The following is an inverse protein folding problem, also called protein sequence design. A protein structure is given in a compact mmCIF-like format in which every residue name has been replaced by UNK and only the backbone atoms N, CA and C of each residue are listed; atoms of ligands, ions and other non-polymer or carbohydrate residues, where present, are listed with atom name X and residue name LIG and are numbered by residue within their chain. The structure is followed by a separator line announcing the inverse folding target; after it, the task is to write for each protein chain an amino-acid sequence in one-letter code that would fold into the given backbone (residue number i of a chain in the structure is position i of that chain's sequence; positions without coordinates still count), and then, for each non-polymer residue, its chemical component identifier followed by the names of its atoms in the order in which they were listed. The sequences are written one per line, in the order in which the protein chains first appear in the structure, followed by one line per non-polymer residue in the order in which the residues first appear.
data_IF_520340494390
#
_entry.id   IF_520340494390
#
_cell.length_a   1.000
_cell.length_b   1.000
_cell.length_c   1.000
_cell.angle_alpha   90.00
_cell.angle_beta   90.00
_cell.angle_gamma   90.00
#
_symmetry.space_group_name_H-M   'P 1'
#
loop_
_entity.id
_entity.type
_entity.pdbx_description
1 polymer ?
#
# COMPACT_ATOMS: atom_id res chain seq x y z
N UNK A 1 -5.35 -19.46 8.92
CA UNK A 1 -4.02 -18.63 8.26
C UNK A 1 -5.31 -17.15 8.19
N UNK A 2 -5.06 -16.50 8.97
CA UNK A 2 -6.08 -14.80 9.50
C UNK A 2 -5.29 -14.01 7.65
N UNK A 3 -6.45 -13.35 7.30
CA UNK A 3 -6.19 -12.15 6.43
C UNK A 3 -5.97 -11.06 6.13
N UNK A 4 -5.10 -10.18 5.81
CA UNK A 4 -5.31 -8.81 6.25
C UNK A 4 -5.27 -7.83 5.02
N UNK A 5 -6.26 -7.11 5.10
CA UNK A 5 -6.78 -6.02 3.73
C UNK A 5 -5.80 -4.74 4.28
N UNK A 6 -4.35 -4.44 3.11
CA UNK A 6 -3.87 -3.19 3.31
C UNK A 6 -3.99 -2.50 2.10
N UNK A 7 -4.49 -0.94 2.94
CA UNK A 7 -4.66 -0.10 1.29
C UNK A 7 -3.43 0.77 1.22
N UNK A 8 -2.55 0.72 -0.22
CA UNK A 8 -1.49 1.58 -0.73
C UNK A 8 -1.83 3.00 -0.42
N UNK A 9 -1.28 3.76 -0.50
CA UNK A 9 -1.15 5.34 -0.81
C UNK A 9 -0.13 6.17 -0.88
N UNK A 10 -0.18 7.19 -1.73
CA UNK A 10 0.62 7.53 -2.43
C UNK A 10 0.96 8.62 -3.07
N UNK A 11 1.89 9.88 -3.50
CA UNK A 11 1.62 10.47 -4.83
C UNK A 11 2.22 10.01 -6.51
N UNK A 12 1.58 9.78 -7.11
CA UNK A 12 2.26 9.53 -8.36
C UNK A 12 3.89 9.51 -8.28
N UNK A 13 5.09 8.49 -8.74
CA UNK A 13 6.32 8.29 -8.47
C UNK A 13 6.68 8.28 -7.31
N UNK A 14 6.09 7.74 -6.11
CA UNK A 14 6.60 7.92 -4.94
C UNK A 14 6.91 6.24 -4.51
N UNK A 15 6.73 5.49 -5.60
CA UNK A 15 7.20 3.84 -5.49
C UNK A 15 5.94 2.62 -5.14
N UNK A 16 4.80 3.02 -5.15
CA UNK A 16 3.45 2.18 -4.84
C UNK A 16 3.97 0.97 -5.95
N UNK A 17 3.92 1.18 -7.33
CA UNK A 17 4.08 -0.16 -7.71
C UNK A 17 5.02 -0.64 -7.48
N UNK A 18 6.40 -0.55 -7.51
CA UNK A 18 7.51 -0.99 -7.07
C UNK A 18 7.97 -1.45 -5.62
N UNK A 19 7.33 -0.97 -4.83
CA UNK A 19 6.64 -1.46 -3.70
C UNK A 19 6.21 -3.26 -3.34
N UNK A 20 4.50 -2.45 -4.01
CA UNK A 20 4.01 -4.09 -4.08
C UNK A 20 4.72 -4.96 -5.38
N UNK A 21 5.40 -4.80 -6.24
CA UNK A 21 5.69 -5.27 -6.89
C UNK A 21 7.45 -6.43 -6.36
N UNK A 22 7.84 -5.39 -5.73
CA UNK A 22 8.51 -5.73 -4.45
C UNK A 22 8.49 -6.98 -3.43
N UNK A 23 7.88 -6.99 -2.95
CA UNK A 23 6.41 -7.43 -2.11
C UNK A 23 6.01 -8.58 -2.56
N UNK A 24 5.93 -8.79 -4.25
CA UNK A 24 5.49 -10.42 -4.53
C UNK A 24 6.54 -11.07 -5.20
N UNK A 25 7.35 -10.20 -5.57
CA UNK A 25 8.78 -10.69 -5.94
C UNK A 25 9.23 -11.99 -4.77
N UNK A 26 9.67 -10.86 -3.61
CA UNK A 26 10.04 -11.17 -2.61
C UNK A 26 9.41 -12.92 -1.60
N UNK A 27 8.32 -13.18 -2.36
CA UNK A 27 7.35 -13.84 -1.20
C UNK A 27 6.93 -14.62 -2.10
N UNK A 28 7.64 -14.59 -3.18
CA UNK A 28 7.28 -16.01 -4.50
C UNK A 28 6.18 -16.04 -4.50
N UNK A 29 5.08 -14.62 -4.49
CA UNK A 29 3.81 -14.86 -5.31
C UNK A 29 3.58 -14.52 -7.21
N UNK A 30 5.09 -14.16 -7.56
CA UNK A 30 4.70 -14.03 -8.80
C UNK A 30 5.47 -15.43 -9.66
N UNK A 31 5.11 -15.91 -10.77
CA UNK A 31 4.73 -17.14 -10.64
C UNK A 31 6.31 -16.67 -12.13
N UNK A 32 6.90 -17.83 -12.41
CA UNK A 32 7.92 -17.90 -13.68
C UNK A 32 8.55 -17.05 -14.81
N UNK A 33 6.99 -17.19 -15.68
CA UNK A 33 6.45 -16.60 -16.84
C UNK A 33 6.47 -14.86 -16.34
N UNK A 34 5.90 -14.50 -15.31
CA UNK A 34 5.70 -13.01 -15.22
C UNK A 34 6.98 -12.68 -15.05
N UNK A 35 8.05 -13.72 -14.26
CA UNK A 35 9.46 -12.84 -13.93
C UNK A 35 10.40 -12.73 -15.16
N UNK A 36 10.07 -13.66 -15.83
CA UNK A 36 11.12 -14.17 -16.98
C UNK A 36 10.50 -12.37 -18.38
N UNK A 37 9.07 -11.97 -18.36
CA UNK A 37 8.93 -10.93 -18.64
C UNK A 37 9.14 -9.73 -18.48
N UNK A 38 9.14 -9.82 -17.05
CA UNK A 38 9.62 -8.00 -16.35
C UNK A 38 11.00 -8.45 -16.28
N UNK A 39 12.12 -9.49 -16.53
CA UNK A 39 13.04 -9.36 -16.97
C UNK A 39 13.68 -8.88 -18.29
N UNK A 40 12.83 -9.68 -18.99
CA UNK A 40 13.06 -9.01 -20.99
C UNK A 40 12.87 -7.80 -20.70
N UNK A 41 11.56 -7.53 -20.42
CA UNK A 41 11.48 -5.90 -20.60
C UNK A 41 12.20 -5.26 -20.06
N UNK A 42 13.07 -5.21 -18.52
CA UNK A 42 13.76 -4.14 -17.47
C UNK A 42 15.01 -4.41 -18.43
N UNK A 43 15.88 -5.14 -19.08
CA UNK A 43 17.05 -5.50 -19.82
C UNK A 43 16.45 -4.65 -21.47
N UNK A 44 15.16 -4.53 -22.16
CA UNK A 44 15.16 -3.55 -23.01
C UNK A 44 15.10 -2.33 -22.84
N UNK A 45 14.63 -1.84 -21.66
CA UNK A 45 14.46 -0.60 -21.13
C UNK A 45 15.81 -0.02 -21.04
N UNK A 46 16.77 -1.04 -21.02
CA UNK A 46 18.60 -0.81 -20.75
C UNK A 46 18.64 -0.28 -19.03
N UNK A 47 17.48 -0.96 -18.30
CA UNK A 47 17.74 -0.69 -16.82
C UNK A 47 18.69 -1.67 -16.56
N UNK A 48 19.85 -1.21 -15.63
CA UNK A 48 20.50 -2.17 -14.73
C UNK A 48 19.98 -3.07 -13.57
N UNK A 49 18.84 -2.82 -13.38
CA UNK A 49 18.16 -3.60 -12.40
C UNK A 49 16.68 -3.83 -12.68
N UNK A 50 16.32 -4.65 -11.96
CA UNK A 50 14.81 -5.74 -12.21
C UNK A 50 13.59 -4.76 -12.16
N UNK A 51 12.60 -4.15 -13.05
CA UNK A 51 11.83 -3.10 -12.96
C UNK A 51 10.37 -4.01 -12.06
N UNK A 52 10.33 -3.97 -11.46
CA UNK A 52 8.95 -4.31 -10.64
C UNK A 52 7.58 -4.38 -10.54
N UNK A 53 7.93 -2.68 -10.73
CA UNK A 53 6.56 -2.21 -11.26
C UNK A 53 5.84 -2.36 -12.38
N UNK A 54 6.63 -2.78 -13.08
CA UNK A 54 5.86 -3.89 -14.07
C UNK A 54 4.98 -5.40 -13.58
N UNK A 55 5.16 -6.01 -12.40
CA UNK A 55 4.30 -6.84 -12.19
C UNK A 55 2.91 -6.11 -11.18
N UNK A 56 2.54 -4.75 -11.46
CA UNK A 56 1.19 -4.62 -11.07
C UNK A 56 0.40 -3.73 -12.30
N UNK A 57 1.30 -3.53 -13.47
CA UNK A 57 0.64 -3.16 -14.80
C UNK A 57 -0.67 -3.96 -14.87
N UNK A 58 -1.63 -3.80 -14.72
CA UNK A 58 -2.79 -4.57 -14.88
C UNK A 58 -3.54 -4.25 -16.11
N UNK A 59 -4.19 -3.42 -16.53
CA UNK A 59 -4.54 -2.43 -17.47
C UNK A 59 -3.74 -1.70 -18.62
N UNK A 60 -3.89 -1.93 -20.26
CA UNK A 60 -3.41 -1.32 -21.30
C UNK A 60 -3.16 -0.08 -21.12
N UNK A 61 -4.03 0.89 -20.63
CA UNK A 61 -3.99 2.32 -20.61
C UNK A 61 -3.23 2.79 -19.09
N UNK A 62 -3.21 1.99 -18.22
CA UNK A 62 -2.19 1.99 -16.69
C UNK A 62 -0.85 2.03 -17.40
N UNK A 63 -0.89 1.11 -18.27
CA UNK A 63 0.76 0.76 -18.96
C UNK A 63 1.15 1.93 -19.94
N UNK A 64 0.39 2.72 -20.52
CA UNK A 64 1.00 3.50 -21.91
C UNK A 64 1.16 4.75 -20.92
N UNK A 65 0.19 4.98 -19.62
CA UNK A 65 0.02 6.44 -18.74
C UNK A 65 1.11 6.16 -17.62
N UNK A 66 1.29 4.92 -17.04
CA UNK A 66 2.36 4.62 -16.08
C UNK A 66 1.84 4.97 -14.66
N UNK A 67 0.12 5.31 -14.67
CA UNK A 67 -0.47 5.35 -13.68
C UNK A 67 -1.57 4.80 -13.41
N UNK A 68 -1.72 4.17 -12.15
CA UNK A 68 -2.90 3.25 -11.58
C UNK A 68 -4.08 4.32 -11.26
N UNK A 69 -5.04 3.67 -12.54
CA UNK A 69 -6.43 4.32 -12.56
C UNK A 69 -7.53 3.89 -11.40
N UNK A 70 -8.18 2.39 -11.85
CA UNK A 70 -8.78 2.11 -10.76
C UNK A 70 -8.22 0.70 -9.49
N UNK A 71 -8.79 0.65 -8.53
CA UNK A 71 -8.56 -0.32 -7.72
C UNK A 71 -8.16 -1.47 -8.13
N UNK A 72 -6.97 -1.88 -7.50
CA UNK A 72 -6.59 -3.03 -7.48
C UNK A 72 -6.23 -4.36 -6.72
N UNK A 73 -6.96 -5.34 -6.73
CA UNK A 73 -7.02 -6.12 -5.62
C UNK A 73 -5.67 -7.01 -5.71
N UNK A 74 -4.67 -7.28 -5.12
CA UNK A 74 -3.52 -7.51 -5.03
C UNK A 74 -3.12 -8.81 -3.94
N UNK A 75 -3.30 -9.90 -4.73
CA UNK A 75 -3.02 -10.91 -3.70
C UNK A 75 -1.84 -11.89 -2.99
N UNK A 76 -1.21 -12.12 -2.48
CA UNK A 76 -0.07 -12.71 -1.46
C UNK A 76 -0.30 -13.44 -0.28
N UNK A 77 0.56 -14.18 0.02
CA UNK A 77 1.11 -15.14 0.88
C UNK A 77 2.02 -15.32 1.32
N UNK A 78 2.53 -15.12 3.06
CA UNK A 78 3.61 -15.73 3.55
C UNK A 78 2.81 -17.18 4.50
N UNK A 79 3.67 -17.62 5.04
CA UNK A 79 3.72 -19.12 5.87
C UNK A 79 2.91 -18.56 7.09
N UNK A 80 2.83 -17.19 7.54
CA UNK A 80 2.07 -17.21 8.46
C UNK A 80 0.45 -16.36 8.21
N UNK A 81 0.60 -15.63 7.24
CA UNK A 81 -0.94 -14.90 7.29
C UNK A 81 -1.27 -14.70 5.42
N UNK A 82 -1.58 -14.58 4.71
CA UNK A 82 -2.58 -13.72 3.43
C UNK A 82 -2.52 -12.37 3.87
N UNK A 83 -2.18 -11.51 2.64
CA UNK A 83 -2.21 -10.30 2.68
C UNK A 83 -3.12 -9.99 1.17
N UNK A 84 -4.13 -8.81 1.35
CA UNK A 84 -4.80 -8.31 0.39
C UNK A 84 -4.31 -7.08 -0.02
N UNK A 85 -3.92 -6.62 -0.96
CA UNK A 85 -3.44 -5.35 -0.95
C UNK A 85 -4.19 -4.52 -2.02
N UNK A 86 -5.46 -2.97 -1.54
CA UNK A 86 -5.90 -2.60 -2.16
C UNK A 86 -4.92 -1.40 -2.74
N UNK A 87 -4.27 -1.25 -4.38
CA UNK A 87 -3.64 -0.46 -4.98
C UNK A 87 -4.91 0.63 -5.48
N UNK A 88 -4.18 1.45 -4.63
CA UNK A 88 -4.86 2.90 -5.45
C UNK A 88 -4.41 3.77 -6.02
N UNK A 89 -4.96 4.69 -6.62
CA UNK A 89 -4.19 5.70 -7.80
C UNK A 89 -3.47 6.31 -7.11
N UNK A 90 -2.44 6.94 -7.28
CA UNK A 90 -1.53 8.00 -5.93
C UNK A 90 -2.42 9.75 -7.37
N UNK A 91 -3.51 10.08 -7.85
CA UNK A 91 -3.35 11.22 -8.25
C UNK A 91 -4.65 11.87 -7.76
N UNK A 92 -4.42 12.72 -7.79
CA UNK A 92 -5.53 13.88 -6.92
C UNK A 92 -7.08 12.98 -7.51
N UNK A 93 -7.46 13.34 -8.71
CA UNK A 93 -8.50 12.77 -9.82
C UNK A 93 -8.58 11.69 -9.19
N UNK A 94 -8.33 10.74 -9.05
CA UNK A 94 -8.87 9.41 -8.63
C UNK A 94 -9.18 8.77 -7.12
N UNK A 95 -9.04 10.18 -6.39
CA UNK A 95 -9.01 9.73 -4.96
C UNK A 95 -10.28 9.13 -4.28
N UNK A 96 -11.82 9.16 -5.35
CA UNK A 96 -12.36 8.32 -4.47
C UNK A 96 -12.48 7.15 -5.09
N UNK A 97 -11.44 6.87 -5.80
CA UNK A 97 -11.40 5.05 -5.83
C UNK A 97 -10.93 4.89 -5.02
N UNK A 98 -9.81 5.39 -4.29
CA UNK A 98 -8.80 5.40 -2.96
C UNK A 98 -9.84 5.12 -2.04
N UNK A 99 -10.61 5.91 -1.69
CA UNK A 99 -11.64 5.68 -0.66
C UNK A 99 -11.99 4.30 -0.82
N UNK A 100 -13.05 3.79 -1.99
CA UNK A 100 -13.56 2.85 -2.32
C UNK A 100 -12.31 1.38 -1.69
N UNK A 101 -11.22 1.58 -2.36
CA UNK A 101 -10.22 0.56 -2.17
C UNK A 101 -9.95 0.34 -0.96
N UNK A 102 -10.12 1.40 0.14
CA UNK A 102 -9.91 1.61 1.49
C UNK A 102 -11.04 1.46 2.69
N UNK A 103 -12.06 1.35 1.93
CA UNK A 103 -13.52 1.47 3.00
C UNK A 103 -13.16 -0.05 4.09
N UNK A 104 -12.27 -1.28 3.21
CA UNK A 104 -12.33 -2.04 3.80
C UNK A 104 -11.19 -2.60 4.37
N UNK A 105 -9.96 -1.92 4.56
CA UNK A 105 -8.75 -1.75 4.86
C UNK A 105 -8.57 -1.87 6.59
N UNK A 106 -7.71 -2.88 6.76
CA UNK A 106 -7.22 -2.71 8.18
C UNK A 106 -6.20 -1.85 8.60
N UNK A 107 -5.62 -1.48 7.94
CA UNK A 107 -4.06 -1.32 7.73
C UNK A 107 -3.88 0.56 6.14
N UNK A 108 -3.23 0.46 6.47
CA UNK A 108 -2.85 1.71 5.25
C UNK A 108 -1.34 1.86 4.97
N UNK A 109 -1.02 1.68 4.10
CA UNK A 109 0.53 2.09 4.28
C UNK A 109 0.64 3.74 2.80
N UNK A 110 0.86 4.40 3.79
CA UNK A 110 1.89 5.96 3.07
C UNK A 110 2.53 6.12 2.74
N UNK A 111 2.88 5.70 1.56
CA UNK A 111 4.62 5.98 0.79
C UNK A 111 4.66 7.48 0.70
N UNK A 112 6.03 7.55 0.96
CA UNK A 112 6.50 8.96 0.79
C UNK A 112 8.04 9.40 0.04
N UNK A 113 8.29 9.74 -0.60
CA UNK A 113 9.66 10.00 -1.43
C UNK A 113 10.36 10.91 -0.62
N UNK A 114 11.79 9.80 0.00
CA UNK A 114 12.41 10.68 0.54
C UNK A 114 13.09 12.15 0.37
N UNK A 115 13.01 12.15 -0.92
CA UNK A 115 13.79 13.45 -1.31
C UNK A 115 12.79 14.52 -1.22
N UNK A 116 11.41 14.48 -1.76
CA UNK A 116 9.82 15.44 -1.24
C UNK A 116 9.53 15.89 -0.13
N UNK A 117 9.72 14.45 0.61
CA UNK A 117 9.56 14.66 2.55
C UNK A 117 7.62 14.85 2.26
N UNK A 118 7.10 15.61 3.04
CA UNK A 118 5.35 15.69 3.23
C UNK A 118 4.90 16.22 2.56
N UNK A 119 4.48 16.12 1.73
CA UNK A 119 3.47 17.29 0.27
C UNK A 119 2.45 17.14 0.78
N UNK A 120 1.42 18.21 0.13
CA UNK A 120 0.00 17.97 0.31
C UNK A 120 -0.55 17.03 -0.16
N UNK A 121 -0.42 16.31 -1.03
CA UNK A 121 -0.91 14.83 -1.24
C UNK A 121 -0.74 14.23 0.02
N UNK A 122 0.06 13.82 0.88
CA UNK A 122 0.59 13.06 1.81
C UNK A 122 -0.20 13.48 2.92
N UNK A 123 -0.25 14.17 3.17
CA UNK A 123 -1.67 15.11 4.12
C UNK A 123 -2.83 14.66 3.43
N UNK A 124 -3.41 14.81 2.45
CA UNK A 124 -4.53 13.97 1.47
C UNK A 124 -5.18 12.65 1.79
N UNK A 125 -3.91 12.03 1.54
CA UNK A 125 -3.88 10.34 1.82
C UNK A 125 -4.07 9.95 3.65
N UNK A 126 -3.09 10.67 4.42
CA UNK A 126 -3.73 10.91 5.95
C UNK A 126 -4.97 10.89 6.55
N UNK A 127 -5.37 12.03 5.57
CA UNK A 127 -6.95 12.66 6.13
C UNK A 127 -8.16 11.41 5.79
N UNK A 128 -7.85 11.12 4.49
CA UNK A 128 -8.62 10.07 4.12
C UNK A 128 -8.46 8.61 4.81
N UNK A 129 -7.40 8.02 5.21
CA UNK A 129 -6.64 7.14 5.82
C UNK A 129 -7.99 7.16 7.87
N UNK A 130 -7.74 8.48 8.10
CA UNK A 130 -8.53 8.89 9.14
C UNK A 130 -9.98 8.61 9.10
N UNK A 131 -10.58 9.41 8.15
CA UNK A 131 -12.22 9.52 7.51
C UNK A 131 -12.47 8.25 7.68
N UNK A 132 -11.62 7.16 7.19
CA UNK A 132 -12.10 5.96 7.07
C UNK A 132 -12.11 4.91 7.93
N UNK A 133 -11.24 5.32 9.23
CA UNK A 133 -11.54 5.06 10.57
C UNK A 133 -10.28 3.59 10.28
N UNK A 134 -9.31 3.61 9.78
CA UNK A 134 -8.16 2.39 9.47
C UNK A 134 -7.08 2.64 10.92
N UNK A 135 -6.58 1.73 11.37
CA UNK A 135 -6.16 1.16 13.07
C UNK A 135 -5.03 2.09 12.85
N UNK A 136 -4.24 1.08 11.53
CA UNK A 136 -2.96 0.94 11.41
C UNK A 136 -2.70 1.79 10.48
N UNK A 137 -1.66 3.05 10.79
CA UNK A 137 -1.02 3.79 9.27
C UNK A 137 0.39 3.41 9.72
N UNK A 138 1.03 3.01 8.15
CA UNK A 138 2.75 2.92 8.12
C UNK A 138 3.05 4.07 7.27
N UNK A 139 3.83 4.74 7.57
CA UNK A 139 4.31 5.77 6.65
C UNK A 139 5.68 5.20 6.37
N UNK A 140 6.01 4.95 5.14
CA UNK A 140 6.82 4.22 4.21
C UNK A 140 7.59 5.80 3.52
N UNK A 141 8.79 5.94 4.19
CA UNK A 141 9.61 7.00 3.77
C UNK A 141 10.33 6.05 2.62
N UNK A 142 10.19 5.93 1.20
CA UNK A 142 10.94 5.70 0.06
C UNK A 142 11.58 6.55 -0.54
N UNK A 143 12.81 5.68 -1.12
CA UNK A 143 13.57 5.94 -1.85
C UNK A 143 14.94 6.57 -1.30
N UNK A 144 15.03 6.42 -0.14
CA UNK A 144 16.33 6.54 1.37
C UNK A 144 17.45 6.23 0.09
N UNK A 145 17.58 5.13 -0.67
CA UNK A 145 18.70 5.24 -1.47
C UNK A 145 18.96 6.81 -2.18
N UNK A 146 18.31 7.40 -2.60
CA UNK A 146 18.36 8.78 -3.58
C UNK A 146 18.62 9.68 -2.25
N UNK A 147 19.09 9.83 -1.09
CA UNK A 147 19.58 10.22 -0.11
C UNK A 147 20.36 9.75 0.67
N UNK A 148 21.16 8.71 -0.14
CA UNK A 148 22.31 8.25 0.75
C UNK A 148 22.09 7.40 2.13
N UNK A 149 20.53 6.80 2.23
CA UNK A 149 20.57 6.29 3.85
C UNK A 149 20.29 6.81 4.63
N UNK A 150 20.38 8.86 4.72
CA UNK A 150 20.76 9.49 5.64
C UNK A 150 20.06 9.35 6.75
N UNK A 151 20.07 9.18 8.19
CA UNK A 151 19.20 9.20 9.27
C UNK A 151 18.38 10.65 9.58
N UNK A 152 19.33 11.59 9.48
CA UNK A 152 18.75 12.72 9.56
C UNK A 152 17.24 13.47 8.46
N UNK A 153 17.49 12.86 7.11
CA UNK A 153 16.49 12.82 6.46
C UNK A 153 15.22 12.32 6.94
N UNK A 154 15.73 11.02 7.42
CA UNK A 154 14.47 10.37 8.23
C UNK A 154 13.56 10.83 9.13
N UNK A 155 14.86 11.40 10.54
CA UNK A 155 14.24 12.09 11.47
C UNK A 155 13.68 13.48 11.22
N UNK A 156 13.64 14.24 10.23
CA UNK A 156 12.98 15.06 9.59
C UNK A 156 11.77 15.23 9.33
N UNK A 157 11.61 14.59 8.39
CA UNK A 157 10.62 13.35 7.47
C UNK A 157 9.21 13.13 8.85
N UNK A 158 9.61 12.27 9.49
CA UNK A 158 9.30 11.72 10.75
C UNK A 158 8.31 13.13 11.94
N UNK A 159 9.55 13.82 12.28
CA UNK A 159 9.13 15.13 13.09
C UNK A 159 8.03 15.65 12.19
N UNK A 160 8.23 16.15 10.72
CA UNK A 160 6.82 16.59 10.10
C UNK A 160 5.90 15.59 10.27
N UNK A 161 5.61 14.90 10.18
CA UNK A 161 4.47 13.63 10.17
C UNK A 161 4.22 13.28 11.37
N UNK A 162 4.58 13.43 13.00
CA UNK A 162 4.42 13.57 13.78
C UNK A 162 3.57 14.74 14.70
N UNK A 163 4.17 15.69 14.23
CA UNK A 163 3.38 17.17 14.49
C UNK A 163 1.76 17.17 13.23
N UNK A 164 1.75 16.34 12.30
CA UNK A 164 0.57 16.39 12.15
C UNK A 164 -0.24 15.10 12.22
N UNK A 165 0.17 14.39 13.13
CA UNK A 165 -0.75 13.56 13.81
C UNK A 165 -0.74 14.16 15.06
N UNK A 166 -0.23 14.24 15.80
CA UNK A 166 -0.23 15.20 16.89
C UNK A 166 -1.43 16.19 16.66
N UNK A 167 -1.46 17.00 15.63
CA UNK A 167 -2.30 17.90 15.31
C UNK A 167 -3.87 17.58 15.13
N UNK A 168 -3.54 16.13 13.82
CA UNK A 168 -5.23 15.71 13.15
C UNK A 168 -5.46 14.41 13.62
N UNK A 169 -4.19 13.71 13.81
CA UNK A 169 -4.85 12.05 14.45
C UNK A 169 -5.24 11.63 15.52
N UNK A 170 -6.05 10.43 15.16
CA UNK A 170 -6.30 9.68 16.24
C UNK A 170 -5.82 9.05 17.16
N UNK A 171 -6.19 9.05 18.08
CA UNK A 171 -5.54 8.26 19.55
C UNK A 171 -5.61 6.78 19.56
N UNK A 172 -6.63 6.50 19.05
CA UNK A 172 -7.19 4.70 18.46
C UNK A 172 -6.35 4.22 17.81
N UNK A 173 -5.71 5.26 17.19
CA UNK A 173 -4.58 5.10 15.90
C UNK A 173 -3.34 4.41 16.41
N UNK A 174 -2.85 3.14 15.90
CA UNK A 174 -0.91 3.11 15.42
C UNK A 174 -0.20 3.92 14.52
N UNK A 175 0.52 4.36 14.66
CA UNK A 175 1.29 4.65 13.60
C UNK A 175 2.72 4.52 13.84
N UNK A 176 3.07 4.53 12.39
CA UNK A 176 4.31 3.45 12.46
C UNK A 176 5.14 4.29 10.94
N UNK A 177 6.61 4.41 11.12
CA UNK A 177 7.35 5.10 10.99
C UNK A 177 8.50 4.27 10.04
N UNK A 178 8.96 3.55 8.71
CA UNK A 178 9.87 2.49 8.14
C UNK A 178 10.77 3.54 7.31
N UNK A 179 11.89 3.50 6.79
CA UNK A 179 13.08 4.21 6.51
C UNK A 179 12.78 3.08 5.54
N UNK A 180 12.67 3.18 4.08
CA UNK A 180 13.21 1.54 3.04
C UNK A 180 13.47 2.50 1.51
N UNK A 181 13.69 1.32 1.00
CA UNK A 181 14.36 1.63 -0.53
C UNK A 181 13.22 0.61 -1.33
N UNK A 182 12.39 0.37 -1.94
CA UNK A 182 12.09 -0.17 -2.64
C UNK A 182 12.64 -0.99 -3.48
N UNK A 183 13.09 -0.14 -4.53
CA UNK A 183 13.66 -0.60 -5.56
C UNK A 183 15.36 -1.43 -5.26
N UNK A 184 15.70 -1.62 -4.04
CA UNK A 184 17.04 -2.61 -3.63
C UNK A 184 16.65 -3.48 -2.46
N UNK A 185 15.27 -3.37 -2.18
CA UNK A 185 14.65 -4.20 -1.08
C UNK A 185 15.34 -3.94 0.46
N UNK A 186 15.45 -2.59 0.44
CA UNK A 186 15.92 -2.42 1.56
C UNK A 186 14.89 -2.06 2.84
N UNK A 187 14.97 -2.50 4.04
CA UNK A 187 14.02 -2.82 4.79
C UNK A 187 12.29 -3.05 5.01
N UNK A 188 12.40 -3.92 3.49
CA UNK A 188 10.70 -4.62 3.00
C UNK A 188 10.83 -5.96 3.55
N UNK A 189 11.71 -6.82 3.46
CA UNK A 189 11.88 -7.92 3.77
C UNK A 189 12.29 -8.56 4.77
N UNK A 190 13.37 -8.03 4.69
CA UNK A 190 14.61 -8.10 5.64
C UNK A 190 15.80 -6.87 6.07
N UNK A 191 15.78 -6.85 7.33
CA UNK A 191 16.29 -5.32 7.77
C UNK A 191 17.73 -5.27 7.09
N UNK A 192 17.92 -3.94 6.99
CA UNK A 192 19.04 -3.51 5.91
C UNK A 192 19.89 -3.19 6.75
N UNK A 193 21.20 -3.65 5.96
CA UNK A 193 22.62 -2.83 6.68
C UNK A 193 22.55 -1.32 6.55
N UNK A 194 22.43 -1.15 5.48
CA UNK A 194 22.46 0.63 5.36
C UNK A 194 21.42 1.53 5.78
N UNK A 195 20.64 0.92 6.42
CA UNK A 195 19.36 1.33 7.54
C UNK A 195 19.89 1.01 9.03
N UNK A 196 21.31 0.31 9.48
CA UNK A 196 21.42 -0.05 10.55
C UNK A 196 21.03 0.74 11.94
N UNK A 197 20.85 2.00 11.41
CA UNK A 197 20.70 3.15 12.59
C UNK A 197 19.01 2.84 13.12
N UNK A 198 18.08 2.15 11.72
CA UNK A 198 16.36 2.35 11.95
C UNK A 198 16.59 0.44 13.16
N UNK A 199 16.54 0.89 14.39
CA UNK A 199 15.93 -0.14 15.39
C UNK A 199 14.63 -1.24 15.06
N UNK A 200 13.85 -0.64 14.19
CA UNK A 200 12.46 -0.84 13.76
C UNK A 200 12.46 -2.24 12.91
N UNK A 201 11.57 -2.77 12.99
CA UNK A 201 10.78 -4.07 12.27
C UNK A 201 11.22 -3.67 10.38
N UNK A 202 11.16 -4.88 9.99
CA UNK A 202 11.15 -4.73 8.55
C UNK A 202 9.93 -4.52 7.97
N UNK A 203 9.13 -3.36 7.01
CA UNK A 203 8.17 -3.96 6.64
C UNK A 203 7.09 -4.86 6.20
N UNK A 204 7.58 -5.99 6.07
CA UNK A 204 6.47 -7.11 5.97
C UNK A 204 6.60 -7.55 7.31
N UNK A 205 7.51 -7.69 7.90
CA UNK A 205 7.31 -8.05 9.77
C UNK A 205 6.64 -7.18 10.31
N UNK A 206 6.38 -5.73 9.75
CA UNK A 206 5.46 -5.08 10.65
C UNK A 206 3.97 -5.17 9.88
N UNK A 207 3.83 -5.19 8.58
CA UNK A 207 2.55 -5.94 8.46
C UNK A 207 2.18 -7.88 8.79
N UNK A 208 2.94 -8.53 8.97
CA UNK A 208 2.47 -9.63 9.80
C UNK A 208 2.02 -9.50 11.02
N UNK A 209 2.69 -8.34 12.04
CA UNK A 209 2.13 -8.16 13.56
C UNK A 209 1.23 -7.40 13.89
N UNK A 210 0.39 -6.58 12.79
CA UNK A 210 -0.70 -5.62 12.57
C UNK A 210 -1.85 -6.96 13.17
N UNK A 211 -2.73 -6.26 14.07
CA UNK A 211 -3.97 -7.85 14.80
C UNK A 211 -4.69 -7.15 13.87
N UNK A 212 -5.36 -8.43 13.53
CA UNK A 212 -6.36 -8.62 12.58
C UNK A 212 -8.13 -9.09 13.59
N UNK A 213 -8.35 -7.60 14.05
CA UNK A 213 -10.11 -7.51 14.67
C UNK A 213 -10.63 -8.40 14.05
N UNK A 214 -11.54 -9.25 14.65
CA UNK A 214 -12.54 -10.29 14.03
C UNK A 214 -13.40 -9.42 14.78
N UNK A 215 -14.57 -9.08 13.98
CA UNK A 215 -15.53 -8.49 14.23
C UNK A 215 -16.37 -9.92 14.41
N UNK A 216 -16.21 -9.98 15.61
CA UNK A 216 -17.57 -10.84 15.99
C UNK A 216 -18.71 -9.58 16.25
N UNK A 217 -19.69 -9.76 15.12
CA UNK A 217 -20.98 -9.39 14.82
C UNK A 217 -21.79 -10.50 15.71
N UNK A 218 -22.04 -10.48 17.17
CA UNK A 218 -23.20 -11.26 17.80
C UNK A 218 -24.42 -11.11 17.05
N UNK A 219 -25.34 -10.01 15.95
CA UNK A 219 -26.07 -10.52 15.40
C UNK A 219 -25.72 -10.16 13.89
N UNK A 220 -26.58 -11.15 13.19
CA UNK A 220 -26.30 -10.84 11.78
C UNK A 220 -26.87 -9.74 10.89
N UNK A 221 -26.38 -8.70 10.63
CA UNK A 221 -26.97 -8.02 9.72
C UNK A 221 -26.82 -8.15 8.19
N UNK A 222 -28.13 -7.97 7.88
CA UNK A 222 -28.53 -8.17 6.13
C UNK A 222 -28.62 -6.44 5.65
N UNK A 223 -27.88 -6.15 4.45
CA UNK A 223 -28.39 -5.04 3.79
C UNK A 223 -29.08 -5.20 2.92
N UNK A 224 -30.54 -4.51 2.44
CA UNK A 224 -31.02 -5.11 1.10
C UNK A 224 -30.50 -4.07 0.09
N UNK A 225 -29.75 -4.68 -0.58
CA UNK A 225 -29.56 -4.16 -1.68
C UNK A 225 -30.40 -3.33 -3.09
N UNK A 226 -30.86 -4.55 -3.58
CA UNK A 226 -31.76 -4.09 -4.50
C UNK A 226 -32.97 -5.43 -4.09
N UNK A 227 -34.50 -4.81 -4.74
CA UNK A 227 -35.28 -5.90 -4.31
C UNK A 227 -35.69 -6.25 -6.23
N UNK A 228 -36.01 -7.11 -6.20
CA UNK A 228 -36.47 -7.70 -7.75
C UNK A 228 -37.73 -8.26 -7.68
N UNK A 229 -38.70 -7.60 -8.60
CA UNK A 229 -39.54 -7.93 -8.52
C UNK A 229 -40.02 -9.05 -10.03
N UNK A 230 -40.76 -10.13 -9.87
CA UNK A 230 -40.44 -10.82 -11.04
C UNK A 230 -41.62 -10.15 -11.91
N UNK A 231 -41.55 -10.23 -13.13
CA UNK A 231 -42.58 -9.48 -14.05
C UNK A 231 -43.60 -10.70 -14.71
N UNK A 232 -44.12 -11.41 -13.63
CA UNK A 232 -44.90 -12.27 -13.84
C UNK A 232 -46.21 -12.21 -13.35
N UNK A 233 -47.50 -12.43 -14.32
CA UNK A 233 -48.96 -11.93 -14.12
C UNK A 233 -49.43 -12.61 -12.88
N UNK A 234 -48.76 -13.70 -12.19
CA UNK A 234 -48.97 -13.84 -10.66
C UNK A 234 -48.53 -13.26 -9.36
N UNK A 235 -48.06 -11.53 -9.95
CA UNK A 235 -47.45 -10.49 -8.93
C UNK A 235 -48.53 -9.48 -9.22
N UNK A 236 -49.87 -9.49 -9.64
CA UNK A 236 -50.55 -8.06 -9.82
C UNK A 236 -51.22 -8.19 -8.53
N UNK A 237 -51.16 -7.33 -7.14
CA UNK A 237 -51.77 -7.40 -6.93
C UNK A 237 -51.30 -5.93 -5.61
#
# INVERSE_FOLDING_TARGET
MELIKIATAGSVDDGKSTLIGRLLYETGALKSDQIQHIEEKSAARGFGYLDLSLATDGLLTEREQGITIDVSHIFFSTPKRRFIIADSPGHVEYTRNMVTGSSTAQASIILLDARKGVIEQTKRHFFVTQLLGIKHIIFAINKMDLVNYKQEVFEDIKTTLNNLVDKHGNKDVSYHYIPLSALYNENIVNRSEKLDWHKGEALLDLMKAIPVESNKANDGVFQIQYVIRPKTEAFHD
#
